data_IF_164663725201
#
_entry.id   IF_164663725201
#
_cell.length_a   1.000
_cell.length_b   1.000
_cell.length_c   1.000
_cell.angle_alpha   90.00
_cell.angle_beta   90.00
_cell.angle_gamma   90.00
#
_symmetry.space_group_name_H-M   'P 1'
#
loop_
_entity.id
_entity.type
_entity.pdbx_description
1 polymer ?
#
# COMPACT_ATOMS: atom_id res chain seq x y z
N UNK A 1 12.38 31.13 -6.58
CA UNK A 1 11.36 30.44 -5.85
C UNK A 1 11.26 29.53 -6.37
N UNK A 2 10.62 28.15 -5.17
CA UNK A 2 10.53 26.94 -5.04
C UNK A 2 9.31 26.35 -5.46
N UNK A 3 8.17 26.73 -6.32
CA UNK A 3 7.37 26.21 -6.61
C UNK A 3 6.83 24.70 -5.98
N UNK A 4 6.04 25.23 -4.82
CA UNK A 4 5.64 23.59 -4.03
C UNK A 4 4.68 22.72 -4.73
N UNK A 5 4.88 21.51 -5.58
CA UNK A 5 3.56 21.52 -6.14
C UNK A 5 2.65 20.69 -5.46
N UNK A 6 1.53 20.73 -5.31
CA UNK A 6 0.85 20.48 -4.39
C UNK A 6 0.26 19.08 -4.79
N UNK A 7 -0.12 17.96 -4.24
CA UNK A 7 -0.72 16.81 -4.97
C UNK A 7 -2.25 16.56 -4.34
N UNK A 8 -3.30 15.59 -5.34
CA UNK A 8 -4.21 15.62 -4.45
C UNK A 8 -4.91 14.28 -4.19
N UNK A 9 -5.69 13.49 -4.05
CA UNK A 9 -6.08 13.04 -3.87
C UNK A 9 -8.01 13.19 -4.61
N UNK A 10 -7.82 12.82 -6.22
CA UNK A 10 -9.03 13.45 -6.68
C UNK A 10 -10.18 12.45 -6.14
N UNK A 11 -11.46 13.32 -5.54
CA UNK A 11 -13.07 12.69 -5.22
C UNK A 11 -14.14 12.78 -6.23
N UNK A 12 -14.77 12.66 -6.23
CA UNK A 12 -15.73 11.78 -7.49
C UNK A 12 -16.48 13.76 -7.61
N UNK A 13 -16.50 14.70 -7.01
CA UNK A 13 -17.02 16.23 -6.40
C UNK A 13 -15.97 16.72 -7.22
N UNK A 14 -14.83 16.43 -7.44
CA UNK A 14 -13.66 17.55 -8.00
C UNK A 14 -13.79 18.47 -9.29
N UNK A 15 -13.77 19.51 -9.13
CA UNK A 15 -14.15 20.96 -10.32
C UNK A 15 -12.97 21.99 -9.73
N UNK A 16 -11.89 21.84 -10.21
CA UNK A 16 -10.52 22.38 -10.31
C UNK A 16 -11.12 23.32 -10.93
N UNK A 17 -12.12 23.83 -11.97
CA UNK A 17 -12.08 25.23 -12.38
C UNK A 17 -12.99 26.43 -11.43
N UNK A 18 -13.64 25.68 -10.43
CA UNK A 18 -14.04 26.36 -8.80
C UNK A 18 -12.66 25.80 -8.15
N UNK A 19 -11.88 25.07 -8.06
CA UNK A 19 -10.72 25.14 -6.83
C UNK A 19 -10.88 24.04 -5.58
N UNK A 20 -12.38 23.29 -6.50
CA UNK A 20 -12.28 22.06 -5.56
C UNK A 20 -11.47 20.98 -6.29
N UNK A 21 -10.49 20.59 -5.31
CA UNK A 21 -9.18 19.94 -6.22
C UNK A 21 -9.27 18.44 -5.26
N UNK A 22 -9.77 18.23 -4.10
CA UNK A 22 -9.99 17.19 -3.31
C UNK A 22 -9.21 16.88 -1.78
N UNK A 23 -8.49 16.04 -1.97
CA UNK A 23 -7.78 15.80 -0.67
C UNK A 23 -6.61 16.19 -0.89
N UNK A 24 -5.72 16.63 0.59
CA UNK A 24 -4.46 16.99 0.04
C UNK A 24 -3.83 15.67 0.44
N UNK A 25 -2.66 15.72 -0.13
CA UNK A 25 -2.14 14.53 -0.42
C UNK A 25 -1.03 14.32 0.94
N UNK A 26 -0.64 15.53 1.02
CA UNK A 26 0.04 16.10 2.46
C UNK A 26 -0.61 15.74 4.10
N UNK A 27 -1.92 16.28 3.79
CA UNK A 27 -3.14 15.55 4.68
C UNK A 27 -3.00 14.17 5.34
N UNK A 28 -2.91 13.62 4.30
CA UNK A 28 -2.56 12.03 4.46
C UNK A 28 -1.59 11.59 4.85
N UNK A 29 -0.31 12.13 4.08
CA UNK A 29 0.72 11.95 5.18
C UNK A 29 1.04 12.59 6.51
N UNK A 30 0.25 13.56 7.23
CA UNK A 30 0.10 13.81 8.62
C UNK A 30 -0.81 13.02 9.17
N UNK A 31 -1.67 12.10 8.65
CA UNK A 31 -2.36 10.91 9.49
C UNK A 31 -1.88 9.92 9.89
N UNK A 32 -0.98 9.93 8.31
CA UNK A 32 -0.02 8.72 9.10
C UNK A 32 0.79 8.65 10.24
N UNK A 33 1.53 9.89 9.70
CA UNK A 33 2.36 9.99 10.94
C UNK A 33 1.83 10.42 12.46
N UNK A 34 0.76 11.27 12.58
CA UNK A 34 0.22 11.56 14.00
C UNK A 34 -1.00 10.45 14.14
N UNK A 35 -0.84 9.20 13.23
CA UNK A 35 -1.76 7.98 14.16
C UNK A 35 -1.03 7.12 14.50
N UNK A 36 -2.09 6.66 16.16
CA UNK A 36 -1.20 6.04 17.00
C UNK A 36 -1.30 4.41 16.76
N UNK A 37 -1.82 3.99 15.76
CA UNK A 37 -1.69 3.22 15.08
C UNK A 37 0.00 2.39 14.35
N UNK A 38 0.20 1.58 15.55
CA UNK A 38 1.37 0.64 15.01
C UNK A 38 1.74 0.12 13.54
N UNK A 39 0.85 -0.42 13.00
CA UNK A 39 0.82 -1.31 11.67
C UNK A 39 0.20 -0.38 10.56
N UNK A 40 0.66 0.49 9.51
CA UNK A 40 -0.24 0.77 8.52
C UNK A 40 0.43 0.22 7.37
N UNK A 41 -1.35 -0.13 6.60
CA UNK A 41 -1.17 -0.77 5.40
C UNK A 41 -2.02 -0.14 4.21
N UNK A 42 -1.50 0.47 3.27
CA UNK A 42 -1.55 1.58 2.16
C UNK A 42 -1.69 0.95 1.13
N UNK A 43 -2.79 0.84 0.36
CA UNK A 43 -2.58 0.40 -1.02
C UNK A 43 -3.34 1.49 -2.21
N UNK A 44 -2.44 2.28 -2.74
CA UNK A 44 -3.40 3.19 -3.74
C UNK A 44 -2.89 2.63 -5.34
N UNK A 45 -3.92 2.96 -5.81
CA UNK A 45 -3.82 2.12 -7.22
C UNK A 45 -4.50 3.72 -8.49
N UNK A 46 -3.58 4.86 -7.98
CA UNK A 46 -4.31 6.18 -9.06
C UNK A 46 -2.64 6.95 -8.82
N UNK A 47 -3.02 7.56 -9.96
CA UNK A 47 -1.88 8.68 -10.66
C UNK A 47 -0.88 9.13 -9.71
N UNK A 48 0.22 9.53 -9.75
CA UNK A 48 1.22 9.86 -8.39
C UNK A 48 1.09 9.43 -7.64
N UNK A 49 0.86 8.53 -7.16
CA UNK A 49 0.23 7.93 -5.72
C UNK A 49 1.66 7.69 -5.00
N UNK A 50 2.72 7.42 -5.82
CA UNK A 50 4.19 7.30 -4.94
C UNK A 50 4.78 8.21 -4.43
N UNK A 51 4.25 9.97 -4.58
CA UNK A 51 4.63 10.92 -3.85
C UNK A 51 4.09 10.69 -2.56
N UNK A 52 3.51 9.91 -2.07
CA UNK A 52 3.05 9.32 -0.35
C UNK A 52 4.15 9.00 0.26
N UNK A 53 5.80 8.41 -0.79
CA UNK A 53 6.35 7.76 -0.02
C UNK A 53 7.35 8.64 0.75
N UNK A 54 7.16 9.72 0.66
CA UNK A 54 7.89 10.98 1.27
C UNK A 54 7.35 11.06 3.07
N UNK A 55 6.21 10.26 3.07
CA UNK A 55 5.24 10.11 4.62
C UNK A 55 5.47 8.75 5.05
N UNK A 56 6.57 8.42 4.86
CA UNK A 56 6.63 7.20 5.24
C UNK A 56 7.39 7.35 6.99
N UNK A 57 6.15 6.43 7.39
CA UNK A 57 6.73 6.92 9.38
C UNK A 57 7.87 6.03 9.57
N UNK A 58 8.71 6.33 10.62
CA UNK A 58 9.97 6.22 10.64
C UNK A 58 10.03 5.04 11.93
N UNK A 59 9.11 5.24 12.67
CA UNK A 59 8.32 4.62 14.02
C UNK A 59 7.67 3.69 13.87
N UNK A 60 6.91 3.00 13.12
CA UNK A 60 5.87 2.22 12.59
C UNK A 60 6.15 0.88 11.49
N UNK A 61 5.19 -0.11 11.76
CA UNK A 61 5.92 -0.89 10.24
C UNK A 61 4.27 -0.38 9.62
N UNK A 62 4.83 -0.46 8.68
CA UNK A 62 4.16 -0.47 7.39
C UNK A 62 4.52 -1.27 5.73
N UNK A 63 2.87 -1.09 5.17
CA UNK A 63 3.67 -1.69 3.65
C UNK A 63 2.46 -0.85 2.88
N UNK A 64 3.37 -0.57 2.44
CA UNK A 64 2.65 0.86 1.49
C UNK A 64 3.00 0.00 -0.23
N UNK A 65 2.08 0.33 -1.36
CA UNK A 65 2.35 -0.23 -2.51
C UNK A 65 1.08 0.78 -3.45
N UNK A 66 1.80 0.98 -4.41
CA UNK A 66 1.07 2.03 -4.94
C UNK A 66 1.58 2.34 -6.79
N UNK A 67 0.52 1.86 -7.26
CA UNK A 67 0.34 1.79 -8.52
C UNK A 67 1.70 2.28 -9.65
N UNK A 68 1.89 3.34 -9.24
CA UNK A 68 2.11 4.97 -10.00
C UNK A 68 2.82 4.99 -11.78
N UNK A 69 2.45 5.78 -12.00
CA UNK A 69 2.69 6.42 -13.27
C UNK A 69 2.68 7.93 -13.36
N UNK A 70 3.77 8.43 -14.12
CA UNK A 70 3.56 10.05 -14.10
C UNK A 70 3.11 10.54 -15.52
N UNK A 71 1.88 11.37 -15.09
CA UNK A 71 1.53 12.17 -16.31
C UNK A 71 2.31 13.14 -17.02
N UNK A 72 2.75 12.26 -18.13
CA UNK A 72 3.11 13.64 -19.07
C UNK A 72 1.95 14.01 -19.74
N UNK A 73 1.76 15.12 -19.62
CA UNK A 73 0.56 15.89 -20.62
C UNK A 73 0.75 15.26 -22.18
N UNK A 74 -0.23 14.59 -22.66
CA UNK A 74 -0.38 14.52 -23.96
C UNK A 74 -0.24 13.07 -24.78
N UNK A 75 -0.21 12.20 -23.75
CA UNK A 75 -0.14 10.49 -24.16
C UNK A 75 -1.51 9.76 -23.13
N UNK A 76 -2.77 9.70 -23.93
CA UNK A 76 -3.48 9.29 -23.45
C UNK A 76 -2.90 7.33 -24.11
N UNK A 77 -2.43 7.09 -23.04
CA UNK A 77 -1.92 5.81 -23.55
C UNK A 77 -3.23 5.00 -22.68
N UNK A 78 -3.67 4.14 -23.76
CA UNK A 78 -5.10 2.85 -23.52
C UNK A 78 -4.77 2.75 -22.28
N UNK A 79 -5.90 2.71 -21.73
CA UNK A 79 -5.88 2.55 -20.19
C UNK A 79 -6.02 0.89 -19.93
N UNK A 80 -4.77 -0.08 -19.59
CA UNK A 80 -5.06 -1.28 -19.35
C UNK A 80 -5.21 -1.70 -17.58
N UNK A 81 -6.70 -0.70 -17.73
CA UNK A 81 -7.50 -1.10 -16.34
C UNK A 81 -7.62 -2.14 -15.39
N UNK A 82 -6.79 -1.65 -13.85
CA UNK A 82 -6.68 -2.36 -13.29
C UNK A 82 -5.51 -4.00 -13.03
N UNK A 83 -4.73 -3.57 -14.01
CA UNK A 83 -3.44 -4.46 -14.13
C UNK A 83 -2.73 -4.77 -12.69
N UNK A 84 -2.37 -3.52 -11.73
CA UNK A 84 -2.33 -3.34 -10.65
C UNK A 84 -3.38 -4.07 -9.76
N UNK A 85 -4.32 -3.69 -9.47
CA UNK A 85 -5.65 -4.37 -8.56
C UNK A 85 -5.75 -5.65 -8.91
N UNK A 86 -5.22 -6.25 -9.99
CA UNK A 86 -5.35 -7.49 -10.13
C UNK A 86 -4.05 -8.48 -10.09
N UNK A 87 -3.61 -7.76 -9.49
CA UNK A 87 -2.20 -8.47 -8.91
C UNK A 87 -2.17 -8.69 -7.96
N UNK A 88 -2.15 -7.08 -7.08
CA UNK A 88 -2.12 -7.33 -5.55
C UNK A 88 -3.79 -8.32 -5.26
N UNK A 89 -4.64 -8.11 -6.14
CA UNK A 89 -5.65 -9.21 -5.61
C UNK A 89 -5.05 -10.92 -5.58
N UNK A 90 -4.44 -10.94 -6.55
CA UNK A 90 -3.54 -12.56 -7.02
C UNK A 90 -2.76 -12.26 -5.76
N UNK A 91 -1.57 -12.00 -5.76
CA UNK A 91 -0.83 -11.36 -4.31
C UNK A 91 -1.48 -12.09 -3.21
N UNK A 92 -2.70 -11.32 -2.65
CA UNK A 92 -3.46 -11.76 -1.57
C UNK A 92 -4.13 -12.85 -1.22
N UNK A 93 -4.26 -14.02 -2.52
CA UNK A 93 -4.88 -15.17 -2.28
C UNK A 93 -3.83 -16.13 -1.43
N UNK A 94 -4.33 -16.37 -0.37
CA UNK A 94 -3.56 -17.38 0.26
C UNK A 94 -3.05 -18.55 -0.19
N UNK A 95 -4.33 -19.23 -0.62
CA UNK A 95 -3.93 -20.36 -1.65
C UNK A 95 -2.67 -20.45 -2.19
N UNK A 96 -1.93 -19.49 -2.85
CA UNK A 96 -1.03 -19.14 -3.66
C UNK A 96 0.46 -19.27 -3.01
N UNK A 97 0.38 -19.93 -1.83
CA UNK A 97 1.95 -20.05 -1.05
C UNK A 97 1.24 -21.17 0.13
N UNK A 98 2.54 -21.71 0.10
CA UNK A 98 2.76 -22.98 0.83
C UNK A 98 2.49 -23.08 2.30
N UNK A 99 2.42 -22.04 2.75
CA UNK A 99 2.44 -22.41 4.34
C UNK A 99 0.41 -21.10 4.54
N UNK A 100 0.28 -20.89 3.38
CA UNK A 100 -0.98 -20.27 3.80
C UNK A 100 -1.48 -19.09 4.28
N UNK A 101 0.15 -18.59 4.45
CA UNK A 101 0.37 -17.22 4.95
C UNK A 101 0.43 -16.37 4.05
N UNK A 102 -0.16 -15.23 3.84
CA UNK A 102 0.61 -13.83 2.96
C UNK A 102 0.59 -12.51 3.94
N UNK A 103 1.95 -12.28 4.08
CA UNK A 103 2.85 -10.89 5.08
C UNK A 103 3.30 -9.83 3.51
N UNK A 104 3.32 -8.40 4.44
CA UNK A 104 3.86 -7.40 3.63
C UNK A 104 4.81 -8.32 2.65
N UNK A 105 5.96 -8.79 3.32
CA UNK A 105 6.95 -8.96 2.28
C UNK A 105 6.93 -10.23 1.40
N UNK A 106 6.01 -11.11 1.78
CA UNK A 106 5.57 -11.93 0.19
C UNK A 106 4.76 -11.28 -0.32
N UNK A 107 3.77 -10.39 -0.10
CA UNK A 107 3.04 -9.54 -1.00
C UNK A 107 3.89 -8.72 -2.16
N UNK A 108 4.69 -8.39 -1.76
CA UNK A 108 5.80 -7.24 -2.07
C UNK A 108 6.58 -8.34 -3.15
N UNK A 109 7.42 -9.37 -2.90
CA UNK A 109 8.11 -9.90 -3.73
C UNK A 109 7.26 -10.89 -4.87
N UNK A 110 5.77 -11.05 -4.71
CA UNK A 110 5.02 -11.08 -5.37
C UNK A 110 4.96 -10.67 -6.57
N UNK A 111 4.22 -8.75 -6.47
CA UNK A 111 4.24 -8.09 -6.93
C UNK A 111 4.92 -7.09 -7.72
N UNK A 112 6.13 -7.27 -7.43
CA UNK A 112 7.75 -7.36 -8.07
C UNK A 112 7.99 -8.38 -9.18
N UNK A 113 7.88 -9.52 -8.69
CA UNK A 113 7.85 -10.91 -9.66
C UNK A 113 7.06 -10.49 -10.92
N UNK A 114 5.47 -10.62 -10.80
CA UNK A 114 4.66 -10.63 -11.80
C UNK A 114 4.42 -9.22 -12.42
N UNK A 115 5.35 -8.21 -12.05
CA UNK A 115 4.90 -6.54 -12.68
C UNK A 115 6.43 -6.86 -13.40
N UNK A 116 6.99 -7.05 -13.26
CA UNK A 116 8.65 -6.95 -13.50
C UNK A 116 8.75 -6.91 -14.93
N UNK A 117 7.74 -7.23 -16.32
CA UNK A 117 7.70 -7.45 -17.11
C UNK A 117 6.48 -6.30 -18.14
N UNK A 118 6.20 -5.78 -17.28
CA UNK A 118 4.56 -4.72 -17.42
C UNK A 118 5.24 -3.40 -17.53
N UNK A 119 4.78 -2.50 -18.18
CA UNK A 119 5.08 -1.10 -18.50
C UNK A 119 4.28 -0.66 -17.00
N UNK A 120 3.81 -1.04 -16.06
CA UNK A 120 3.60 -0.23 -14.71
C UNK A 120 4.53 -0.48 -14.12
N UNK A 121 5.54 0.41 -13.26
CA UNK A 121 6.32 0.54 -12.12
C UNK A 121 6.01 0.63 -10.76
N UNK A 122 5.10 -0.28 -9.92
CA UNK A 122 4.52 -0.17 -9.10
C UNK A 122 5.41 -0.06 -7.99
N UNK A 123 5.44 1.25 -6.82
CA UNK A 123 6.25 1.87 -6.30
C UNK A 123 5.82 0.77 -4.68
N UNK A 124 6.70 0.11 -4.26
CA UNK A 124 6.55 -0.54 -3.09
C UNK A 124 7.54 -0.37 -2.23
N UNK A 125 6.85 -0.07 -0.93
CA UNK A 125 7.66 0.47 0.46
C UNK A 125 7.44 -0.55 1.82
N UNK A 126 8.24 -1.29 2.29
CA UNK A 126 7.75 -1.85 3.50
C UNK A 126 8.55 -1.36 4.55
N UNK A 127 8.04 -1.26 5.87
CA UNK A 127 9.14 -1.23 7.22
C UNK A 127 10.05 -2.78 7.41
N UNK A 128 10.94 -3.17 8.07
CA UNK A 128 11.95 -3.67 8.43
C UNK A 128 10.36 -5.13 9.14
N UNK A 129 9.77 -4.63 9.88
CA UNK A 129 8.65 -5.93 10.27
C UNK A 129 7.92 -5.89 9.51
N UNK A 130 7.18 -7.59 9.34
CA UNK A 130 6.74 -7.93 8.73
C UNK A 130 5.22 -7.90 9.47
N UNK A 131 4.33 -7.61 8.04
CA UNK A 131 2.64 -7.76 8.16
C UNK A 131 1.80 -8.64 8.12
N UNK A 132 1.49 -9.33 8.54
CA UNK A 132 0.29 -10.14 8.36
C UNK A 132 -0.98 -9.44 7.77
N UNK A 133 -1.32 -9.86 6.17
CA UNK A 133 -2.16 -9.16 5.59
C UNK A 133 -3.65 -10.21 5.19
N UNK A 134 -3.08 -11.94 5.45
CA UNK A 134 -3.95 -12.72 4.77
C UNK A 134 -3.62 -13.96 4.77
N UNK A 135 -4.17 -14.95 5.74
CA UNK A 135 -4.28 -16.21 5.45
C UNK A 135 -5.18 -17.10 5.35
N UNK A 136 -4.81 -18.67 5.35
CA UNK A 136 -6.41 -19.52 4.91
C UNK A 136 -6.49 -19.78 6.63
N UNK A 137 -6.31 -19.32 8.12
CA UNK A 137 -6.76 -20.23 8.90
C UNK A 137 -7.90 -19.16 9.36
N UNK A 138 -9.14 -20.00 9.71
CA UNK A 138 -10.00 -19.50 10.15
C UNK A 138 -9.76 -18.39 11.87
N UNK A 139 -10.90 -18.02 12.12
CA UNK A 139 -10.62 -17.17 13.41
C UNK A 139 -10.76 -18.45 15.17
N UNK A 140 -10.76 -19.52 14.22
CA UNK A 140 -11.32 -21.12 15.03
C UNK A 140 -9.63 -21.51 15.23
N UNK A 141 -9.04 -21.89 14.28
CA UNK A 141 -7.63 -22.00 14.08
C UNK A 141 -6.82 -21.29 15.13
N UNK A 142 -6.89 -19.91 14.99
CA UNK A 142 -6.45 -19.12 16.31
C UNK A 142 -6.97 -19.60 17.65
N UNK A 143 -5.56 -20.50 18.25
CA UNK A 143 -5.92 -20.58 19.71
C UNK A 143 -5.28 -19.19 20.30
N UNK A 144 -5.92 -18.48 21.07
CA UNK A 144 -5.23 -17.53 21.76
C UNK A 144 -4.67 -17.77 22.88
N UNK A 145 -3.92 -18.84 22.75
CA UNK A 145 -3.04 -19.93 23.66
C UNK A 145 -1.27 -18.87 23.83
N UNK A 146 -1.57 -18.06 24.65
CA UNK A 146 0.04 -16.91 24.06
C UNK A 146 0.96 -18.80 24.93
N UNK A 147 1.66 -19.06 23.48
CA UNK A 147 2.79 -20.30 23.58
C UNK A 147 3.82 -20.36 24.80
N UNK A 148 3.97 -19.05 25.02
CA UNK A 148 5.22 -18.47 26.28
C UNK A 148 4.73 -18.21 27.87
N UNK A 149 3.38 -19.40 28.49
CA UNK A 149 3.09 -19.99 29.72
C UNK A 149 4.29 -19.89 30.58
N UNK A 150 5.58 -20.42 29.86
CA UNK A 150 6.66 -20.65 30.66
C UNK A 150 7.79 -19.79 30.68
N UNK A 151 7.39 -18.13 30.44
CA UNK A 151 8.63 -17.45 31.20
C UNK A 151 7.79 -16.84 32.44
N UNK A 152 6.71 -17.24 32.67
CA UNK A 152 6.30 -16.43 34.01
C UNK A 152 7.12 -16.85 35.30
N UNK A 153 8.01 -17.28 35.18
CA UNK A 153 9.12 -17.79 36.56
C UNK A 153 10.07 -17.42 36.44
N UNK A 154 10.73 -16.20 36.08
CA UNK A 154 11.62 -15.20 35.85
C UNK A 154 11.12 -13.97 36.65
#
# INVERSE_FOLDING_TARGET
MIIKRILFLATSDVLPDQEIYGIPLSWLGEQIETSPVKKIIIWLDCCFSGELIKYLPNNKDYCLITATRSFETGLEISYEQGLFTKTLLKGLNPGNYADGIVDSHKLKQFIEKQMAQTSQHPLIANSSGSILLTNCYTLADFKDECPYRSLSYF
#
